data_IF_003189235685
#
_entry.id   IF_003189235685
#
_cell.length_a   1.000
_cell.length_b   1.000
_cell.length_c   1.000
_cell.angle_alpha   90.00
_cell.angle_beta   90.00
_cell.angle_gamma   90.00
#
_symmetry.space_group_name_H-M   'P 1'
#
loop_
_entity.id
_entity.type
_entity.pdbx_description
1 polymer ?
#
# COMPACT_ATOMS: atom_id res chain seq x y z
N UNK A 1 -2.21 -23.59 14.87
CA UNK A 1 -2.14 -22.30 15.08
C UNK A 1 -3.51 -21.56 14.97
N UNK A 2 -3.19 -20.93 16.56
CA UNK A 2 -4.32 -20.22 17.05
C UNK A 2 -4.28 -18.31 15.92
N UNK A 3 -5.79 -17.85 16.34
CA UNK A 3 -5.46 -16.50 15.48
C UNK A 3 -4.32 -15.72 16.27
N UNK A 4 -4.27 -15.62 17.82
CA UNK A 4 -2.91 -14.91 18.42
C UNK A 4 -1.93 -15.06 18.07
N UNK A 5 -1.29 -16.68 17.63
CA UNK A 5 -0.58 -17.02 17.19
C UNK A 5 -0.39 -16.06 15.45
N UNK A 6 -1.52 -16.36 14.65
CA UNK A 6 -1.58 -15.93 13.33
C UNK A 6 -1.30 -14.05 13.28
N UNK A 7 -1.89 -13.55 14.16
CA UNK A 7 -1.74 -12.11 14.52
C UNK A 7 -0.29 -11.75 14.97
N UNK A 8 0.33 -12.40 16.04
CA UNK A 8 1.97 -12.09 16.49
C UNK A 8 2.63 -12.61 15.20
N UNK A 9 2.53 -13.75 14.20
CA UNK A 9 3.19 -13.55 13.23
C UNK A 9 3.29 -12.67 12.42
N UNK A 10 2.25 -12.44 11.58
CA UNK A 10 1.99 -10.89 11.27
C UNK A 10 2.73 -9.54 11.81
N UNK A 11 2.85 -9.46 13.10
CA UNK A 11 3.46 -8.00 13.68
C UNK A 11 4.72 -8.67 13.72
N UNK A 12 5.71 -9.40 13.53
CA UNK A 12 6.86 -10.22 13.51
C UNK A 12 7.37 -9.43 11.64
N UNK A 13 6.32 -9.93 11.11
CA UNK A 13 6.56 -9.68 9.51
C UNK A 13 6.23 -8.26 9.44
N UNK A 14 5.62 -7.76 10.01
CA UNK A 14 5.44 -5.96 9.86
C UNK A 14 6.97 -5.78 10.10
N UNK A 15 7.63 -5.89 11.01
CA UNK A 15 8.13 -5.61 11.66
C UNK A 15 9.68 -5.81 10.78
N UNK A 16 9.62 -6.40 10.21
CA UNK A 16 10.66 -7.50 9.34
C UNK A 16 11.03 -6.55 7.46
N UNK A 17 9.62 -6.92 7.50
CA UNK A 17 9.43 -6.69 5.82
C UNK A 17 9.18 -5.17 5.68
N UNK A 18 8.59 -4.25 6.70
CA UNK A 18 7.86 -3.15 6.79
C UNK A 18 8.49 -1.98 7.48
N UNK A 19 9.66 -2.14 8.62
CA UNK A 19 10.18 -1.37 9.07
C UNK A 19 9.26 -0.46 9.72
N UNK A 20 8.26 -1.33 10.42
CA UNK A 20 7.14 -0.08 10.90
C UNK A 20 6.75 -1.19 12.30
N UNK A 21 7.11 -0.76 13.63
CA UNK A 21 6.72 -1.36 14.75
C UNK A 21 5.23 -1.26 15.23
N UNK A 22 4.15 -2.08 15.44
CA UNK A 22 2.84 -1.83 15.78
C UNK A 22 2.60 -1.46 17.33
N UNK A 23 3.57 -0.94 18.08
CA UNK A 23 3.75 -0.67 19.01
C UNK A 23 2.51 -0.41 20.20
N UNK A 24 0.76 0.48 19.93
CA UNK A 24 -0.22 0.99 19.78
C UNK A 24 -1.07 -0.27 19.77
N UNK A 25 -1.00 -0.88 18.70
CA UNK A 25 -1.99 -2.51 18.74
C UNK A 25 -1.09 -3.63 19.26
N UNK A 26 0.00 -3.95 19.73
CA UNK A 26 0.37 -4.83 20.98
C UNK A 26 0.40 -4.33 21.55
N UNK A 27 0.46 -3.02 22.57
CA UNK A 27 -0.02 -3.15 23.58
C UNK A 27 -1.50 -3.17 23.81
N UNK A 28 -2.93 -2.98 23.00
CA UNK A 28 -4.00 -3.13 22.85
C UNK A 28 -4.45 -4.51 23.00
N UNK A 29 -3.70 -5.36 22.13
CA UNK A 29 -3.45 -6.76 22.63
C UNK A 29 -3.56 -7.06 23.52
N UNK A 30 -2.71 -6.84 24.53
CA UNK A 30 -2.81 -6.92 26.57
C UNK A 30 -3.61 -6.51 26.61
N UNK A 31 -3.98 -4.77 26.45
CA UNK A 31 -5.58 -4.38 27.39
C UNK A 31 -6.33 -5.22 27.07
N UNK A 32 -6.68 -6.07 25.94
CA UNK A 32 -8.08 -6.59 25.53
C UNK A 32 -7.99 -8.36 25.71
N UNK A 33 -6.37 -8.76 26.52
CA UNK A 33 -6.38 -10.16 26.65
C UNK A 33 -6.72 -10.83 25.49
N UNK A 34 -6.30 -10.35 24.22
CA UNK A 34 -5.74 -11.57 23.64
C UNK A 34 -6.30 -10.68 21.90
N UNK A 35 -5.67 -11.43 20.82
CA UNK A 35 -5.62 -10.50 19.48
C UNK A 35 -7.40 -10.60 19.00
N UNK A 36 -7.83 -11.64 19.42
CA UNK A 36 -9.12 -11.65 18.60
C UNK A 36 -10.55 -10.33 19.44
N UNK A 37 -10.36 -9.96 20.74
CA UNK A 37 -10.92 -8.79 21.48
C UNK A 37 -10.45 -7.70 20.90
N UNK A 38 -9.09 -7.39 20.92
CA UNK A 38 -8.43 -6.46 19.74
C UNK A 38 -8.90 -5.77 18.12
N UNK A 39 -9.18 -6.86 17.68
CA UNK A 39 -9.62 -6.99 16.18
C UNK A 39 -11.18 -6.57 16.35
N UNK A 40 -11.67 -7.39 17.32
CA UNK A 40 -13.38 -7.27 17.32
C UNK A 40 -13.50 -5.65 17.41
N UNK A 41 -13.01 -5.11 19.19
CA UNK A 41 -13.18 -4.03 19.33
C UNK A 41 -12.95 -2.41 18.27
N UNK A 42 -11.99 -3.14 17.09
CA UNK A 42 -11.31 -2.55 16.26
C UNK A 42 -12.18 -2.36 15.30
N UNK A 43 -12.47 -3.52 14.62
CA UNK A 43 -13.88 -3.70 13.88
C UNK A 43 -14.93 -2.54 13.88
N UNK A 44 -15.50 -3.10 15.05
CA UNK A 44 -16.67 -2.23 15.85
C UNK A 44 -16.19 -0.81 15.88
N UNK A 45 -15.67 -0.41 15.72
CA UNK A 45 -15.07 1.67 16.24
C UNK A 45 -15.46 2.16 15.28
N UNK A 46 -16.14 3.31 14.70
CA UNK A 46 -16.46 4.52 14.18
C UNK A 46 -15.31 4.82 13.26
N UNK A 47 -13.56 4.56 13.49
CA UNK A 47 -13.34 5.36 12.79
C UNK A 47 -12.29 4.40 11.75
N UNK A 48 -12.79 5.02 10.56
CA UNK A 48 -12.56 4.05 9.26
C UNK A 48 -11.44 3.83 8.97
N UNK A 49 -10.39 4.08 9.00
CA UNK A 49 -8.93 3.51 8.69
C UNK A 49 -8.42 3.99 9.89
N UNK A 50 -7.77 3.00 10.41
CA UNK A 50 -6.70 2.77 11.73
C UNK A 50 -5.25 3.31 10.84
N UNK A 51 -4.31 3.90 11.97
CA UNK A 51 -2.91 4.07 11.17
C UNK A 51 -1.83 3.32 10.64
N UNK A 52 -2.21 2.41 11.43
CA UNK A 52 -1.74 0.54 11.25
C UNK A 52 -2.20 0.12 9.40
N UNK A 53 -3.22 -0.14 9.43
CA UNK A 53 -3.55 0.04 8.14
C UNK A 53 -3.06 0.91 7.25
N UNK A 54 -3.11 2.21 7.53
CA UNK A 54 -2.50 2.81 6.35
C UNK A 54 -0.76 2.80 5.99
N UNK A 55 -0.36 2.35 7.10
CA UNK A 55 1.49 2.30 7.21
C UNK A 55 1.25 0.64 6.23
N UNK A 56 0.55 0.15 6.58
CA UNK A 56 0.00 -1.16 5.69
C UNK A 56 0.30 -1.38 4.70
N UNK A 57 -0.47 -0.43 4.11
CA UNK A 57 -0.77 0.02 2.33
C UNK A 57 0.18 0.50 2.07
N UNK A 58 0.64 1.82 2.67
CA UNK A 58 1.78 2.02 2.25
C UNK A 58 3.18 1.22 2.09
N UNK A 59 3.49 0.38 2.48
CA UNK A 59 4.07 -0.78 2.56
C UNK A 59 4.18 -1.95 1.39
N UNK A 60 2.60 -1.69 0.86
CA UNK A 60 2.30 -2.52 -0.12
C UNK A 60 2.15 -4.41 0.28
N UNK A 61 2.05 -4.06 2.06
CA UNK A 61 1.36 -5.77 2.66
C UNK A 61 0.35 -5.42 3.18
N UNK A 62 -0.49 -5.60 2.79
CA UNK A 62 -1.98 -5.32 2.86
C UNK A 62 -2.69 -7.18 3.60
N UNK A 63 -2.04 -7.59 2.89
CA UNK A 63 -1.92 -9.25 3.05
C UNK A 63 -1.36 -9.41 4.95
N UNK A 64 -1.37 -8.48 5.36
CA UNK A 64 -0.79 -8.71 6.42
C UNK A 64 -1.62 -7.80 8.19
N UNK A 65 -2.56 -7.11 7.26
CA UNK A 65 -4.11 -6.21 8.15
C UNK A 65 -4.55 -7.58 8.32
N UNK A 66 -4.90 -7.21 9.51
CA UNK A 66 -6.45 -7.97 10.40
C UNK A 66 -7.44 -7.82 9.25
N UNK A 67 -8.04 -6.67 8.71
CA UNK A 67 -8.66 -6.46 7.65
C UNK A 67 -8.90 -7.90 6.94
N UNK A 68 -7.53 -8.50 6.36
CA UNK A 68 -7.49 -9.33 5.61
C UNK A 68 -7.81 -10.62 6.42
N UNK A 69 -6.77 -10.75 7.10
CA UNK A 69 -6.82 -11.74 8.09
C UNK A 69 -8.02 -12.97 8.56
N UNK A 70 -8.99 -11.99 8.53
CA UNK A 70 -10.41 -12.53 9.04
C UNK A 70 -11.03 -13.14 7.90
N UNK A 71 -10.61 -12.82 6.77
CA UNK A 71 -11.15 -13.41 5.51
C UNK A 71 -10.31 -14.78 5.54
N UNK A 72 -9.83 -15.45 6.03
CA UNK A 72 -8.65 -16.45 6.03
C UNK A 72 -9.73 -17.68 6.44
N UNK A 73 -10.12 -19.06 5.95
CA UNK A 73 -10.92 -19.93 6.20
C UNK A 73 -11.04 -20.44 7.69
N UNK A 74 -9.43 -20.41 8.45
CA UNK A 74 -9.07 -20.75 9.46
C UNK A 74 -10.26 -19.96 10.94
N UNK A 75 -10.59 -18.76 9.92
CA UNK A 75 -10.68 -17.35 11.01
C UNK A 75 -12.28 -16.80 10.43
N UNK A 76 -12.89 -17.27 9.64
CA UNK A 76 -13.45 -16.42 9.42
C UNK A 76 -14.84 -16.82 10.35
N UNK A 77 -15.11 -17.72 10.28
CA UNK A 77 -16.26 -17.94 11.71
C UNK A 77 -15.77 -17.71 12.28
N UNK A 78 -15.12 -17.38 13.07
CA UNK A 78 -15.06 -16.31 14.47
C UNK A 78 -15.53 -15.25 15.03
N UNK A 79 -15.87 -14.41 13.53
CA UNK A 79 -16.36 -13.27 13.11
C UNK A 79 -17.75 -13.01 12.52
N UNK A 80 -18.29 -12.11 13.04
CA UNK A 80 -19.87 -11.49 12.94
C UNK A 80 -19.92 -11.18 11.26
N UNK A 81 -20.57 -11.21 10.60
CA UNK A 81 -21.10 -10.71 9.24
C UNK A 81 -21.27 -9.30 9.15
N UNK A 82 -21.10 -8.74 10.02
CA UNK A 82 -21.12 -7.16 10.27
C UNK A 82 -19.57 -6.75 10.48
N UNK A 83 -18.86 -7.71 11.34
CA UNK A 83 -17.20 -7.29 11.34
C UNK A 83 -16.81 -7.80 10.16
N UNK A 84 -17.21 -8.52 9.11
CA UNK A 84 -16.66 -9.04 7.97
C UNK A 84 -16.90 -7.76 7.30
N UNK A 85 -18.31 -7.65 7.41
CA UNK A 85 -18.46 -6.35 6.31
C UNK A 85 -18.13 -5.16 6.42
N UNK A 86 -17.26 -4.48 7.75
CA UNK A 86 -16.80 -3.13 7.87
C UNK A 86 -15.25 -3.51 7.33
N UNK A 87 -14.52 -4.61 7.68
CA UNK A 87 -13.70 -4.87 7.38
C UNK A 87 -13.47 -4.73 5.56
N UNK A 88 -14.34 -5.51 4.80
CA UNK A 88 -14.33 -5.09 3.57
C UNK A 88 -14.49 -4.16 2.99
N UNK A 89 -14.84 -3.15 3.65
CA UNK A 89 -15.75 -1.76 3.60
C UNK A 89 -14.30 -1.14 3.53
N UNK A 90 -13.67 -1.21 4.39
CA UNK A 90 -12.01 -0.86 5.11
C UNK A 90 -11.19 -1.10 4.03
N UNK A 91 -10.61 -2.24 3.48
CA UNK A 91 -10.32 -2.43 2.15
C UNK A 91 -10.59 -2.02 1.28
N UNK A 92 -12.08 -1.62 0.21
CA UNK A 92 -12.31 -1.07 -0.24
C UNK A 92 -11.90 -0.02 -0.36
N UNK A 93 -12.24 0.86 0.35
CA UNK A 93 -12.04 2.38 0.75
C UNK A 93 -10.54 3.16 0.47
N UNK A 94 -9.90 1.30 0.65
CA UNK A 94 -7.92 2.01 0.21
C UNK A 94 -7.85 1.45 -1.54
N UNK A 95 -9.18 1.45 -1.97
CA UNK A 95 -8.62 0.87 -3.70
C UNK A 95 -8.15 -0.28 -4.01
N UNK A 96 -8.29 -1.63 -2.41
CA UNK A 96 -7.99 -2.71 -2.72
C UNK A 96 -8.76 -3.56 -2.99
N UNK A 97 -8.28 -4.22 -4.26
CA UNK A 97 -9.68 -5.41 -5.35
C UNK A 97 -9.99 -6.32 -4.80
N UNK A 98 -10.88 -6.62 -3.42
CA UNK A 98 -11.97 -7.49 -2.94
C UNK A 98 -12.82 -8.41 -3.63
N UNK A 99 -12.66 -8.20 -5.23
CA UNK A 99 -12.92 -9.24 -6.34
C UNK A 99 -12.09 -10.46 -6.54
N UNK A 100 -10.83 -10.39 -6.00
CA UNK A 100 -10.40 -11.85 -5.61
C UNK A 100 -10.63 -12.70 -4.68
N UNK A 101 -11.37 -12.37 -3.51
CA UNK A 101 -11.67 -12.87 -2.17
C UNK A 101 -12.80 -13.94 -2.36
N UNK A 102 -12.95 -15.06 -3.36
CA UNK A 102 -13.62 -16.07 -3.32
C UNK A 102 -13.26 -17.20 -2.47
N UNK A 103 -14.03 -17.28 -1.53
CA UNK A 103 -13.46 -18.24 -0.51
C UNK A 103 -13.39 -20.06 -1.55
N UNK A 104 -12.03 -20.05 -1.76
CA UNK A 104 -12.42 -21.55 -2.31
C UNK A 104 -11.07 -22.39 -1.56
N UNK A 105 -11.20 -23.73 -0.49
CA UNK A 105 -9.72 -23.85 0.01
C UNK A 105 -9.00 -24.12 -0.43
N UNK A 106 -7.79 -23.38 -0.02
CA UNK A 106 -6.04 -23.26 -0.55
C UNK A 106 -5.63 -24.82 -0.40
N UNK A 107 -5.75 -24.95 -1.38
CA UNK A 107 -4.83 -26.75 -1.76
C UNK A 107 -3.84 -26.39 -2.03
N UNK A 108 -2.66 -26.55 -1.22
CA UNK A 108 -1.10 -25.82 -1.49
C UNK A 108 -0.62 -27.71 -2.16
N UNK A 109 -1.15 -27.72 -3.58
CA UNK A 109 0.15 -28.21 -4.58
C UNK A 109 0.03 -27.77 -5.75
N UNK A 110 1.50 -27.11 -6.05
CA UNK A 110 1.61 -26.73 -7.49
C UNK A 110 1.07 -25.40 -7.68
N UNK A 111 1.65 -23.91 -8.26
CA UNK A 111 1.03 -22.80 -8.18
C UNK A 111 2.65 -22.25 -8.18
N UNK A 112 3.68 -22.90 -8.89
CA UNK A 112 4.83 -21.80 -9.79
C UNK A 112 4.17 -20.98 -10.23
N UNK A 113 3.10 -20.18 -9.54
CA UNK A 113 3.36 -18.76 -10.33
C UNK A 113 4.30 -17.94 -10.39
N UNK A 114 4.85 -17.77 -11.52
CA UNK A 114 5.74 -16.55 -12.02
C UNK A 114 4.87 -15.44 -11.61
N UNK A 115 4.78 -14.96 -10.28
CA UNK A 115 4.00 -13.69 -10.07
C UNK A 115 5.31 -12.75 -10.22
N UNK A 116 4.82 -11.66 -11.46
CA UNK A 116 5.58 -10.43 -12.26
C UNK A 116 6.01 -9.76 -10.64
N UNK A 117 7.08 -9.61 -10.01
CA UNK A 117 7.40 -9.31 -8.50
C UNK A 117 8.04 -7.35 -8.86
N UNK A 118 6.13 -7.14 -8.70
CA UNK A 118 6.55 -5.40 -8.88
C UNK A 118 7.58 -5.34 -8.12
N UNK A 119 8.10 -3.87 -8.46
CA UNK A 119 9.47 -3.28 -7.95
C UNK A 119 8.84 -1.69 -7.62
N UNK A 120 8.78 -1.13 -6.15
CA UNK A 120 8.77 0.13 -5.88
C UNK A 120 9.61 1.08 -6.00
N UNK A 121 9.74 2.15 -6.52
CA UNK A 121 10.37 3.14 -6.24
C UNK A 121 10.27 4.70 -5.71
N UNK A 122 10.69 5.39 -4.94
CA UNK A 122 10.65 6.48 -4.58
C UNK A 122 11.25 7.75 -5.32
N UNK A 123 10.56 8.68 -5.67
CA UNK A 123 11.53 10.05 -6.21
C UNK A 123 11.17 10.75 -5.75
N UNK A 124 12.02 11.78 -5.09
CA UNK A 124 11.81 12.83 -4.73
C UNK A 124 11.84 13.92 -6.02
N UNK A 125 10.64 15.35 -5.49
CA UNK A 125 10.33 16.00 -6.50
C UNK A 125 10.35 17.17 -5.47
N UNK A 126 10.70 18.63 -6.24
CA UNK A 126 10.59 19.81 -5.53
C UNK A 126 10.36 20.61 -6.51
N UNK A 127 8.72 21.13 -5.73
CA UNK A 127 7.73 22.20 -6.54
C UNK A 127 8.98 23.13 -6.85
N UNK A 128 9.77 23.79 -6.50
CA UNK A 128 11.14 24.73 -7.37
C UNK A 128 11.01 24.28 -8.88
N UNK A 129 11.69 23.31 -8.41
CA UNK A 129 12.20 22.71 -10.20
C UNK A 129 11.42 22.16 -10.66
N UNK A 130 10.18 21.24 -10.41
CA UNK A 130 9.17 20.63 -10.97
C UNK A 130 7.78 20.58 -10.55
N UNK A 131 6.86 21.63 -10.89
CA UNK A 131 5.41 21.84 -10.55
C UNK A 131 4.74 20.08 -11.27
N UNK A 132 4.83 19.30 -10.43
CA UNK A 132 4.01 18.26 -10.90
C UNK A 132 2.81 17.53 -11.16
N UNK A 133 2.48 18.64 -10.07
CA UNK A 133 0.79 18.88 -10.20
C UNK A 133 0.17 19.39 -11.69
N UNK A 134 1.05 20.68 -12.04
CA UNK A 134 0.41 21.29 -13.34
C UNK A 134 0.49 20.36 -14.24
N UNK A 135 1.87 19.69 -13.95
CA UNK A 135 2.22 18.89 -15.24
C UNK A 135 1.59 17.52 -15.47
N UNK A 136 0.54 17.10 -14.22
CA UNK A 136 -0.25 15.98 -14.38
C UNK A 136 -1.81 16.56 -14.84
N UNK A 137 -2.05 17.70 -14.26
CA UNK A 137 -3.07 18.78 -15.02
C UNK A 137 -3.21 18.68 -16.66
N UNK A 138 -1.93 18.83 -17.43
CA UNK A 138 -1.97 19.46 -18.45
C UNK A 138 -1.29 17.73 -19.51
N UNK A 139 -1.05 17.05 -18.64
CA UNK A 139 -0.35 15.73 -19.29
C UNK A 139 -0.97 14.47 -19.01
N UNK A 140 -1.46 13.32 -19.16
CA UNK A 140 -1.96 11.98 -18.79
C UNK A 140 -0.37 11.29 -18.31
N UNK A 141 0.62 12.04 -18.98
CA UNK A 141 1.93 11.24 -18.82
C UNK A 141 3.00 11.78 -18.92
N UNK A 142 3.86 11.90 -18.35
CA UNK A 142 4.80 12.90 -17.94
C UNK A 142 6.36 11.94 -18.21
N UNK A 143 6.91 12.52 -18.40
CA UNK A 143 8.77 11.80 -18.61
C UNK A 143 9.38 12.46 -17.65
N UNK A 144 10.19 11.67 -16.60
CA UNK A 144 11.26 11.52 -15.39
C UNK A 144 12.91 11.42 -16.10
N UNK A 145 13.42 12.31 -15.65
CA UNK A 145 14.60 11.85 -15.42
C UNK A 145 14.66 10.38 -14.46
N UNK A 146 15.37 9.36 -15.73
CA UNK A 146 15.82 8.20 -14.85
C UNK A 146 16.95 8.58 -14.27
N UNK A 147 16.69 8.48 -13.05
CA UNK A 147 17.89 8.23 -11.80
C UNK A 147 18.45 7.31 -11.58
N UNK A 148 17.39 5.87 -11.74
CA UNK A 148 18.32 5.04 -11.29
C UNK A 148 17.63 3.49 -12.88
N UNK A 149 19.04 3.43 -13.09
CA UNK A 149 18.76 2.40 -14.57
C UNK A 149 18.32 1.05 -14.26
N UNK A 150 18.08 0.70 -12.53
CA UNK A 150 17.18 -0.57 -12.15
C UNK A 150 15.90 -0.33 -12.48
N UNK A 151 14.95 0.77 -12.70
CA UNK A 151 13.83 1.12 -13.00
C UNK A 151 13.14 0.45 -14.33
N UNK A 152 12.64 -0.40 -14.63
CA UNK A 152 11.60 -1.02 -15.75
C UNK A 152 10.44 -0.76 -16.09
N UNK A 153 9.78 -0.91 -17.08
CA UNK A 153 8.28 -0.74 -17.67
C UNK A 153 7.59 -2.19 -16.30
N UNK A 154 6.07 -1.64 -15.96
CA UNK A 154 5.66 -1.85 -15.11
C UNK A 154 5.96 -1.73 -13.41
N UNK A 155 6.96 -1.01 -13.71
CA UNK A 155 7.52 -0.80 -12.09
C UNK A 155 6.60 -0.11 -11.38
N UNK A 156 6.19 0.45 -10.27
CA UNK A 156 5.37 1.59 -9.54
C UNK A 156 6.45 2.48 -8.94
N UNK A 157 6.09 3.37 -9.04
CA UNK A 157 6.76 5.40 -9.20
C UNK A 157 5.87 6.09 -8.29
N UNK A 158 6.50 6.12 -6.92
CA UNK A 158 5.83 7.19 -5.93
C UNK A 158 6.52 8.57 -6.32
N UNK A 159 5.70 9.58 -6.30
CA UNK A 159 6.65 10.78 -6.20
C UNK A 159 6.20 11.76 -5.08
N UNK A 160 7.45 11.36 -4.51
CA UNK A 160 7.80 12.13 -3.03
C UNK A 160 7.85 13.68 -3.09
N UNK A 161 6.92 15.24 -2.74
CA UNK A 161 6.81 16.16 -2.41
C UNK A 161 7.91 16.18 -1.45
N UNK A 162 8.94 16.98 -1.78
CA UNK A 162 9.76 17.52 -0.53
C UNK A 162 9.72 18.45 0.44
N UNK A 163 10.76 19.23 1.25
CA UNK A 163 10.24 20.44 1.90
C UNK A 163 9.44 21.44 0.74
N UNK A 164 7.94 22.32 1.36
CA UNK A 164 7.98 22.14 2.58
C UNK A 164 6.85 20.84 2.85
N UNK A 165 6.27 20.49 1.92
CA UNK A 165 4.97 19.39 2.13
C UNK A 165 5.50 17.90 2.55
N UNK A 166 6.33 17.61 2.19
CA UNK A 166 7.40 16.41 3.32
C UNK A 166 5.94 15.22 2.84
N UNK A 167 5.36 14.99 1.54
CA UNK A 167 4.35 13.89 1.30
C UNK A 167 4.44 13.42 -0.24
N UNK A 168 3.78 12.05 -0.27
CA UNK A 168 3.73 11.32 -1.53
C UNK A 168 2.49 11.39 -2.21
N UNK A 169 2.90 12.62 -3.05
CA UNK A 169 1.47 13.18 -3.40
C UNK A 169 0.94 11.92 -5.28
N UNK A 170 1.72 11.20 -5.63
CA UNK A 170 1.32 10.28 -6.91
C UNK A 170 2.02 8.93 -7.12
N UNK A 171 1.56 8.14 -7.31
CA UNK A 171 1.24 6.41 -7.35
C UNK A 171 0.97 6.45 -9.33
N UNK A 172 2.48 6.06 -9.90
CA UNK A 172 2.74 6.16 -10.94
C UNK A 172 2.91 4.94 -11.86
N UNK A 173 2.64 4.06 -12.54
CA UNK A 173 2.57 3.07 -13.56
C UNK A 173 4.20 3.95 -14.40
N UNK A 174 5.02 2.70 -14.57
CA UNK A 174 6.62 3.10 -15.45
C UNK A 174 5.85 2.62 -16.83
N UNK A 175 5.81 3.34 -17.82
CA UNK A 175 5.34 3.24 -19.61
C UNK A 175 6.30 2.62 -20.17
N UNK A 176 7.56 3.32 -19.76
CA UNK A 176 8.54 3.20 -20.62
C UNK A 176 9.47 3.89 -20.31
N UNK A 177 10.88 3.26 -20.25
CA UNK A 177 12.56 3.47 -19.67
C UNK A 177 13.01 3.71 -20.69
N UNK A 178 14.44 4.07 -20.49
CA UNK A 178 15.66 4.71 -21.53
C UNK A 178 15.53 5.21 -22.58
N UNK A 179 14.57 6.45 -22.62
CA UNK A 179 14.00 6.82 -24.04
C UNK A 179 15.26 7.99 -24.38
N UNK A 180 15.59 7.92 -25.24
CA UNK A 180 16.76 8.93 -25.97
C UNK A 180 15.91 10.07 -25.72
N UNK A 181 16.87 11.30 -25.58
CA UNK A 181 17.13 12.65 -25.41
C UNK A 181 16.83 12.59 -26.58
N UNK A 182 15.22 13.42 -27.45
CA UNK A 182 14.85 14.00 -28.36
C UNK A 182 14.19 14.93 -28.33
N UNK A 183 15.22 15.62 -28.19
CA UNK A 183 14.37 17.11 -27.72
C UNK A 183 13.58 17.99 -26.74
N UNK A 184 14.60 19.02 -26.28
CA UNK A 184 13.99 19.70 -24.90
C UNK A 184 12.62 20.75 -24.77
N UNK A 185 11.85 19.94 -24.86
CA UNK A 185 10.49 20.41 -25.14
C UNK A 185 9.40 19.99 -23.93
N UNK A 186 9.50 18.63 -23.27
CA UNK A 186 8.39 17.92 -22.00
C UNK A 186 9.57 18.14 -20.73
N UNK A 187 10.89 19.28 -20.66
CA UNK A 187 11.18 19.32 -19.42
C UNK A 187 11.21 21.28 -19.48
N UNK A 188 10.39 21.68 -18.39
CA UNK A 188 9.82 22.84 -17.93
C UNK A 188 8.94 23.64 -18.02
N UNK A 189 7.78 23.98 -17.01
CA UNK A 189 6.64 24.78 -17.43
C UNK A 189 7.33 26.03 -17.26
N UNK A 190 8.19 26.44 -17.15
CA UNK A 190 9.00 27.69 -16.71
C UNK A 190 10.02 28.23 -18.15
N UNK A 191 9.24 28.81 -19.20
CA UNK A 191 9.39 29.47 -20.31
C UNK A 191 8.19 29.72 -20.85
N UNK A 192 7.53 31.10 -20.03
CA UNK A 192 6.71 31.87 -21.12
C UNK A 192 7.49 33.11 -20.31
N UNK A 193 8.26 33.49 -21.39
CA UNK A 193 8.57 34.68 -21.11
C UNK A 193 7.21 36.01 -21.59
N UNK A 194 6.79 36.84 -20.93
CA UNK A 194 6.30 38.08 -20.74
C UNK A 194 5.64 38.40 -19.78
#
# INVERSE_FOLDING_TARGET
MTFDERIQKSILETKKDCHYNPTAFIKMIEDCGGAENAVKKLLVSKNKITDGLTKLYMAGRLDLCFERIIFEPEWHDMFSKEELTEAKKRLKDLNYDVSNLSVEPFNNSSIENKEAKLTYWLLPCNEKNYDVEKAFLKYHTIDWNQTNSLIKVNDVVYIYETKPKQIVRFRCLVKAVNKKTTNKKDRDPKKVGM
#
